data_IF_475750411272
#
_entry.id   IF_475750411272
#
_cell.length_a   1.000
_cell.length_b   1.000
_cell.length_c   1.000
_cell.angle_alpha   90.00
_cell.angle_beta   90.00
_cell.angle_gamma   90.00
#
_symmetry.space_group_name_H-M   'P 1'
#
loop_
_entity.id
_entity.type
_entity.pdbx_description
1 polymer ?
#
# COMPACT_ATOMS: atom_id res chain seq x y z
N UNK A 1 18.64 -12.66 -9.40
CA UNK A 1 18.87 -13.94 -7.92
C UNK A 1 20.38 -13.70 -7.44
N UNK A 2 20.30 -12.72 -6.13
CA UNK A 2 21.84 -12.77 -5.08
C UNK A 2 21.61 -13.66 -4.42
N UNK A 3 22.45 -14.45 -3.71
CA UNK A 3 22.72 -15.45 -3.01
C UNK A 3 21.23 -16.29 -2.78
N UNK A 4 20.37 -16.98 -4.06
CA UNK A 4 18.96 -17.29 -3.79
C UNK A 4 18.16 -16.74 -3.17
N UNK A 5 18.30 -15.42 -3.11
CA UNK A 5 17.37 -14.26 -3.02
C UNK A 5 16.46 -13.67 -4.37
N UNK A 6 15.53 -13.84 -4.61
CA UNK A 6 14.73 -13.22 -5.47
C UNK A 6 15.06 -11.67 -5.59
N UNK A 7 15.06 -10.77 -6.34
CA UNK A 7 15.29 -9.24 -6.17
C UNK A 7 14.09 -8.75 -6.77
N UNK A 8 12.96 -7.76 -7.15
CA UNK A 8 12.57 -7.41 -8.13
C UNK A 8 12.84 -6.00 -7.56
N UNK A 9 13.23 -5.22 -8.89
CA UNK A 9 13.14 -3.49 -8.99
C UNK A 9 12.19 -3.18 -8.83
N UNK A 10 11.29 -2.29 -8.30
CA UNK A 10 10.20 -1.84 -7.73
C UNK A 10 10.25 0.26 -7.76
N UNK A 11 9.54 0.76 -7.71
CA UNK A 11 8.95 2.23 -7.72
C UNK A 11 8.28 2.12 -6.72
N UNK A 12 8.47 3.35 -6.34
CA UNK A 12 6.93 3.90 -5.95
C UNK A 12 6.72 5.07 -6.49
N UNK A 13 5.53 5.07 -6.68
CA UNK A 13 5.33 6.88 -7.42
C UNK A 13 4.29 7.45 -6.80
N UNK A 14 4.40 8.61 -6.94
CA UNK A 14 3.34 9.72 -6.24
C UNK A 14 2.10 9.83 -7.02
N UNK A 15 1.12 9.74 -6.12
CA UNK A 15 -0.18 10.51 -6.46
C UNK A 15 -0.18 12.30 -6.84
N UNK A 16 -0.44 12.48 -7.63
CA UNK A 16 -0.27 14.09 -7.84
C UNK A 16 -1.35 15.11 -8.08
N UNK A 17 -2.57 14.15 -8.26
CA UNK A 17 -4.19 15.19 -8.29
C UNK A 17 -5.09 13.78 -7.58
N UNK A 18 -6.22 14.36 -7.99
CA UNK A 18 -7.24 13.42 -7.62
C UNK A 18 -7.85 12.74 -8.51
N UNK A 19 -7.32 13.00 -9.67
CA UNK A 19 -7.48 12.11 -11.18
C UNK A 19 -6.77 11.06 -11.12
N UNK A 20 -5.76 10.58 -9.88
CA UNK A 20 -5.10 9.33 -10.03
C UNK A 20 -3.68 9.59 -11.03
N UNK A 21 -3.13 10.63 -11.77
CA UNK A 21 -1.97 10.60 -12.44
C UNK A 21 -1.05 10.60 -11.52
N UNK A 22 0.16 10.12 -12.13
CA UNK A 22 1.04 9.43 -11.36
C UNK A 22 2.72 10.52 -11.79
N UNK A 23 3.59 10.88 -10.96
CA UNK A 23 4.74 11.35 -11.43
C UNK A 23 5.71 10.54 -12.49
N UNK A 24 5.19 9.74 -12.80
CA UNK A 24 6.25 8.48 -13.63
C UNK A 24 5.71 8.46 -15.13
N UNK A 25 6.35 8.01 -15.91
CA UNK A 25 6.05 8.12 -17.35
C UNK A 25 5.86 6.47 -17.71
N UNK A 26 5.01 5.99 -18.59
CA UNK A 26 4.61 4.76 -19.11
C UNK A 26 6.25 4.29 -19.30
N UNK A 27 7.13 4.77 -19.82
CA UNK A 27 8.14 4.25 -19.96
C UNK A 27 9.13 3.98 -18.88
N UNK A 28 9.52 4.88 -17.93
CA UNK A 28 9.99 4.38 -16.52
C UNK A 28 9.24 3.19 -15.86
N UNK A 29 7.68 3.06 -16.07
CA UNK A 29 6.81 1.89 -15.24
C UNK A 29 7.44 1.11 -15.79
N UNK A 30 7.56 0.72 -16.82
CA UNK A 30 8.03 -0.97 -17.78
C UNK A 30 9.08 -1.28 -17.33
N UNK A 31 10.09 -0.42 -16.72
CA UNK A 31 11.47 -0.99 -16.06
C UNK A 31 10.95 -1.60 -14.87
N UNK A 32 9.73 -1.29 -14.20
CA UNK A 32 9.46 -1.65 -12.83
C UNK A 32 8.83 -3.49 -13.16
N UNK A 33 9.82 -4.25 -11.93
CA UNK A 33 8.87 -5.27 -11.87
C UNK A 33 7.47 -5.41 -10.94
N UNK A 34 7.55 -3.94 -10.07
CA UNK A 34 6.44 -3.89 -8.93
C UNK A 34 6.41 -2.13 -8.83
N UNK A 35 5.01 -1.99 -8.91
CA UNK A 35 4.82 -0.52 -8.55
C UNK A 35 4.07 -0.39 -8.15
N UNK A 36 4.05 1.07 -6.44
CA UNK A 36 3.54 0.66 -5.66
C UNK A 36 3.05 2.55 -5.73
N UNK A 37 1.78 2.64 -5.68
CA UNK A 37 1.40 4.44 -5.56
C UNK A 37 0.56 4.97 -4.51
N UNK A 38 1.58 6.20 -4.15
CA UNK A 38 1.19 6.46 -2.46
C UNK A 38 0.67 8.29 -2.76
N UNK A 39 -0.24 8.32 -1.73
CA UNK A 39 0.00 9.83 -1.06
C UNK A 39 0.77 10.60 -0.64
N UNK A 40 1.74 11.35 -0.90
CA UNK A 40 2.70 12.36 0.23
C UNK A 40 2.02 13.71 -0.09
N UNK A 41 2.54 14.30 1.15
CA UNK A 41 1.95 15.07 1.94
C UNK A 41 2.88 16.60 0.77
N UNK A 42 4.01 16.49 0.45
CA UNK A 42 4.56 17.38 -0.88
C UNK A 42 4.19 17.39 -2.16
N UNK A 43 3.54 16.11 -2.60
CA UNK A 43 3.35 16.16 -3.87
C UNK A 43 1.43 16.50 -4.21
N UNK A 44 0.55 16.22 -2.93
CA UNK A 44 -0.62 16.02 -3.17
C UNK A 44 -1.03 16.79 -1.96
N UNK A 45 -1.69 17.72 -1.93
CA UNK A 45 -2.44 18.32 -0.42
C UNK A 45 -3.67 17.27 -0.01
N UNK A 46 -4.01 16.90 1.09
CA UNK A 46 -4.83 16.36 1.45
C UNK A 46 -6.58 16.90 1.15
N UNK A 47 -6.88 16.49 0.22
CA UNK A 47 -8.71 16.44 -0.13
C UNK A 47 -9.37 15.86 0.93
N UNK A 48 -10.70 16.29 0.86
CA UNK A 48 -11.88 15.29 1.85
C UNK A 48 -11.97 13.81 1.38
N UNK A 49 -12.77 13.12 1.89
CA UNK A 49 -12.52 11.53 2.07
C UNK A 49 -12.69 11.49 0.28
N UNK A 50 -13.78 12.02 -0.41
CA UNK A 50 -14.41 11.80 -1.48
C UNK A 50 -13.08 11.93 -2.45
N UNK A 51 -12.48 12.88 -2.65
CA UNK A 51 -11.14 13.28 -3.14
C UNK A 51 -10.09 12.15 -3.05
N UNK A 52 -9.97 11.79 -2.05
CA UNK A 52 -8.66 11.48 -1.45
C UNK A 52 -9.22 9.58 -1.94
N UNK A 53 -9.92 9.22 -1.14
CA UNK A 53 -10.57 7.91 -2.15
C UNK A 53 -10.50 7.60 -3.41
N UNK A 54 -11.59 8.78 -4.50
CA UNK A 54 -10.77 8.89 -5.68
C UNK A 54 -9.84 9.07 -6.29
N UNK A 55 -8.90 9.26 -6.09
CA UNK A 55 -7.35 9.18 -6.07
C UNK A 55 -6.75 8.30 -6.19
N UNK A 56 -6.95 7.56 -4.83
CA UNK A 56 -6.22 6.04 -4.86
C UNK A 56 -7.12 5.18 -5.49
N UNK A 57 -8.18 5.16 -6.25
CA UNK A 57 -9.06 4.06 -6.62
C UNK A 57 -8.85 4.63 -8.63
N UNK A 58 -9.18 5.41 -8.68
CA UNK A 58 -8.41 5.99 -9.93
C UNK A 58 -7.11 5.52 -10.53
N UNK A 59 -5.88 5.57 -9.62
CA UNK A 59 -4.59 5.28 -9.92
C UNK A 59 -4.57 3.82 -9.97
N UNK A 60 -5.28 2.94 -9.30
CA UNK A 60 -5.69 1.16 -9.87
C UNK A 60 -6.14 1.15 -11.00
N UNK A 61 -6.22 2.15 -12.17
CA UNK A 61 -6.73 2.03 -13.69
C UNK A 61 -5.67 1.59 -14.21
N UNK A 62 -4.32 1.82 -13.71
CA UNK A 62 -2.97 2.11 -14.40
C UNK A 62 -2.67 0.99 -14.48
N UNK A 63 -2.69 -0.08 -15.28
CA UNK A 63 -2.08 -1.63 -15.41
C UNK A 63 -0.89 -1.73 -14.90
N UNK A 64 -0.04 -0.53 -14.69
CA UNK A 64 1.40 -0.99 -13.74
C UNK A 64 1.43 -0.90 -12.70
N UNK A 65 0.48 -0.52 -11.85
CA UNK A 65 0.44 -0.10 -10.11
C UNK A 65 -0.13 -1.49 -9.75
N UNK A 66 0.70 -2.00 -9.22
CA UNK A 66 0.43 -3.23 -7.94
C UNK A 66 0.01 -3.09 -6.65
N UNK A 67 0.07 -1.91 -6.36
CA UNK A 67 0.33 -2.08 -4.69
C UNK A 67 -0.18 -0.35 -4.59
N UNK A 68 -1.31 -0.14 -4.06
CA UNK A 68 -1.52 1.02 -3.03
C UNK A 68 -0.74 1.16 -1.61
N UNK A 69 0.15 2.10 -1.63
CA UNK A 69 1.16 2.13 -0.28
C UNK A 69 0.28 2.94 0.76
N UNK A 70 0.59 2.73 1.60
CA UNK A 70 0.29 3.32 2.71
C UNK A 70 -1.29 4.07 3.02
N UNK A 71 -2.14 3.36 2.42
CA UNK A 71 -3.05 3.87 2.73
C UNK A 71 -3.87 4.42 4.03
N UNK A 72 -2.66 4.66 5.38
CA UNK A 72 -3.48 4.35 6.21
C UNK A 72 -3.10 5.88 7.02
N UNK A 73 -2.66 6.87 6.29
CA UNK A 73 -2.55 8.51 6.91
C UNK A 73 -3.87 9.07 7.24
N UNK A 74 -4.33 9.78 8.45
CA UNK A 74 -5.25 10.24 8.75
C UNK A 74 -5.21 11.27 8.14
N UNK A 75 -4.49 12.00 8.05
CA UNK A 75 -4.16 13.45 6.89
C UNK A 75 -4.76 13.27 5.58
N UNK A 76 -5.01 12.03 5.06
CA UNK A 76 -5.20 11.19 3.99
C UNK A 76 -6.90 10.86 4.38
N UNK A 77 -7.86 11.41 4.76
CA UNK A 77 -9.04 10.40 5.34
C UNK A 77 -9.54 10.15 4.14
N UNK A 78 -10.01 8.33 4.18
CA UNK A 78 -10.38 7.51 3.13
C UNK A 78 -11.89 7.00 3.72
N UNK A 79 -12.07 6.86 2.60
CA UNK A 79 -13.44 5.52 2.41
C UNK A 79 -12.91 4.18 2.33
N UNK A 80 -12.68 3.46 3.44
CA UNK A 80 -11.77 2.24 3.31
C UNK A 80 -12.79 1.05 2.30
N UNK A 81 -14.28 1.24 2.48
CA UNK A 81 -15.09 0.23 2.16
C UNK A 81 -14.96 0.27 0.76
N UNK A 82 -15.28 1.61 0.07
CA UNK A 82 -15.07 2.05 -1.48
C UNK A 82 -13.57 1.40 -1.78
N UNK A 83 -12.21 1.61 -1.62
CA UNK A 83 -11.13 1.40 -1.43
C UNK A 83 -10.85 -0.09 -1.56
N UNK A 84 -11.36 -0.98 -0.33
CA UNK A 84 -11.41 -2.43 -0.14
C UNK A 84 -11.93 -2.65 -1.74
N UNK A 85 -13.01 -2.55 -1.98
CA UNK A 85 -13.98 -3.47 -3.07
C UNK A 85 -13.62 -2.55 -3.91
N UNK A 86 -12.60 -1.74 -4.60
CA UNK A 86 -11.77 -1.00 -5.48
C UNK A 86 -10.22 -2.13 -6.12
N UNK A 87 -9.72 -2.27 -4.77
CA UNK A 87 -8.83 -3.19 -4.47
C UNK A 87 -8.80 -4.36 -5.33
N UNK A 88 -10.18 -5.02 -4.81
CA UNK A 88 -10.75 -6.34 -4.99
C UNK A 88 -11.43 -6.45 -6.40
N UNK A 89 -11.67 -5.34 -7.25
CA UNK A 89 -12.06 -5.49 -8.19
C UNK A 89 -11.28 -5.15 -9.27
N UNK A 90 -10.22 -4.55 -9.24
CA UNK A 90 -9.03 -4.24 -9.92
C UNK A 90 -7.58 -5.23 -9.78
N UNK A 91 -7.89 -5.72 -8.76
CA UNK A 91 -6.68 -6.67 -8.59
C UNK A 91 -5.22 -5.94 -8.21
N UNK A 92 -5.31 -4.87 -7.40
CA UNK A 92 -4.28 -4.14 -7.03
C UNK A 92 -4.20 -4.52 -5.25
N UNK A 93 -2.78 -4.67 -4.72
CA UNK A 93 -2.76 -5.51 -3.22
C UNK A 93 -2.94 -3.76 -2.16
N UNK A 94 -3.11 -3.39 -1.23
CA UNK A 94 -3.67 -3.12 -0.20
C UNK A 94 -1.93 -2.82 0.52
N UNK A 95 -1.56 -1.80 1.22
CA UNK A 95 -0.18 -2.33 2.01
C UNK A 95 -0.59 -2.00 3.07
N UNK A 96 0.30 -2.84 3.92
CA UNK A 96 0.08 -2.18 5.51
C UNK A 96 1.43 -2.18 6.01
N UNK A 97 2.09 -1.09 5.78
CA UNK A 97 3.31 -0.29 6.29
C UNK A 97 3.78 -0.58 7.22
N UNK A 98 4.92 -0.78 7.46
CA UNK A 98 5.48 -1.19 8.87
C UNK A 98 5.63 0.54 9.50
N UNK A 99 6.48 1.34 8.64
CA UNK A 99 7.15 2.76 9.33
C UNK A 99 6.18 3.52 9.66
N UNK A 100 4.62 3.31 8.89
CA UNK A 100 2.97 3.84 9.40
C UNK A 100 2.69 3.87 10.47
N UNK A 101 3.11 2.59 11.21
CA UNK A 101 3.30 2.46 12.77
C UNK A 101 4.06 2.91 13.30
N UNK A 102 4.88 3.40 13.34
CA UNK A 102 5.83 4.16 14.17
C UNK A 102 4.93 5.30 14.90
N UNK A 103 5.23 5.52 16.05
CA UNK A 103 4.26 6.35 16.66
C UNK A 103 5.04 7.61 16.72
N UNK A 104 6.51 7.56 16.70
CA UNK A 104 6.77 8.67 16.89
C UNK A 104 7.59 9.37 15.07
N UNK A 105 6.55 8.56 14.30
CA UNK A 105 6.63 8.81 12.60
C UNK A 105 5.89 9.62 12.08
N UNK A 106 5.86 10.48 10.90
CA UNK A 106 5.07 11.46 10.44
C UNK A 106 3.65 11.21 10.01
N UNK A 107 2.84 9.67 10.25
CA UNK A 107 1.65 9.69 9.40
C UNK A 107 1.20 8.75 10.77
N UNK A 108 -0.29 10.18 11.02
CA UNK A 108 -1.16 9.71 12.25
C UNK A 108 -2.14 9.12 12.10
N UNK A 109 -2.62 8.13 13.25
CA UNK A 109 -3.40 7.63 13.45
C UNK A 109 -3.43 5.91 12.28
N UNK A 110 -2.85 6.00 11.86
CA UNK A 110 -2.04 4.80 10.82
C UNK A 110 -2.35 2.97 11.57
N UNK A 111 -2.39 3.01 12.73
CA UNK A 111 -2.94 1.65 13.45
C UNK A 111 -4.47 1.11 13.61
N UNK A 112 -5.13 2.56 13.59
CA UNK A 112 -7.02 2.38 13.64
C UNK A 112 -7.53 2.22 12.21
N UNK A 113 -6.34 2.88 11.41
CA UNK A 113 -6.74 2.81 10.03
C UNK A 113 -6.62 1.16 9.52
N UNK A 114 -5.02 0.79 9.22
CA UNK A 114 -4.81 -0.61 9.50
C UNK A 114 -6.17 -1.83 10.05
N UNK A 115 -6.54 -1.72 11.26
CA UNK A 115 -7.53 -2.13 11.75
C UNK A 115 -8.48 -2.37 10.87
N UNK A 116 -8.93 -0.99 11.20
CA UNK A 116 -10.51 -0.67 10.18
C UNK A 116 -10.23 -1.46 8.41
N UNK A 117 -9.15 -1.34 7.88
CA UNK A 117 -8.77 -1.48 6.19
C UNK A 117 -8.46 -3.25 6.39
N UNK A 118 -7.56 -3.58 7.09
CA UNK A 118 -7.84 -5.43 7.33
C UNK A 118 -8.65 -6.00 7.74
N UNK A 119 -9.90 -5.70 8.37
CA UNK A 119 -10.58 -6.05 8.60
C UNK A 119 -11.91 -5.99 7.12
N UNK A 120 -11.83 -5.18 6.63
CA UNK A 120 -12.86 -5.20 5.00
C UNK A 120 -11.79 -6.19 4.44
N UNK A 121 -10.19 -6.38 4.47
CA UNK A 121 -9.98 -6.94 3.73
C UNK A 121 -10.03 -8.44 3.97
N UNK A 122 -10.19 -8.85 5.19
CA UNK A 122 -10.30 -10.28 5.78
C UNK A 122 -12.08 -10.57 5.26
N UNK A 123 -12.85 -9.78 5.36
CA UNK A 123 -14.00 -9.75 5.37
C UNK A 123 -14.59 -9.98 3.56
N UNK A 124 -14.04 -9.24 2.44
CA UNK A 124 -13.83 -9.35 1.28
C UNK A 124 -13.35 -10.65 0.78
N UNK A 125 -11.87 -10.90 1.06
CA UNK A 125 -10.99 -12.07 1.08
C UNK A 125 -10.10 -11.20 -0.27
N UNK A 126 -9.70 -9.79 0.41
CA UNK A 126 -8.37 -9.22 -0.37
C UNK A 126 -7.35 -9.27 0.18
N UNK A 127 -6.19 -9.46 -0.36
CA UNK A 127 -4.90 -9.90 -0.40
C UNK A 127 -4.41 -8.48 -0.33
N UNK A 128 -3.24 -8.47 0.76
CA UNK A 128 -2.70 -7.22 1.20
C UNK A 128 -1.10 -7.68 1.05
N UNK A 129 -0.18 -6.51 1.04
CA UNK A 129 1.10 -6.68 1.13
C UNK A 129 1.71 -6.05 2.01
N UNK A 130 2.74 -6.62 3.09
CA UNK A 130 4.08 -5.83 4.21
C UNK A 130 4.86 -5.20 3.27
N UNK A 131 4.98 -4.09 3.74
CA UNK A 131 6.06 -3.14 3.20
C UNK A 131 6.75 -2.65 4.63
N UNK A 132 7.82 -2.51 5.11
CA UNK A 132 8.75 -2.68 5.96
C UNK A 132 9.12 -1.02 5.77
N UNK A 133 8.98 0.06 4.24
CA UNK A 133 9.44 0.95 4.22
C UNK A 133 10.62 1.37 4.56
N UNK A 134 11.43 0.49 4.83
CA UNK A 134 12.60 0.38 5.03
C UNK A 134 13.80 1.82 3.96
N UNK A 135 14.53 2.38 4.77
CA UNK A 135 15.19 3.99 4.16
C UNK A 135 16.46 3.72 4.73
N UNK A 136 17.02 2.70 6.05
CA UNK A 136 18.32 2.43 6.00
C UNK A 136 18.24 1.07 6.21
N UNK A 137 19.70 0.50 6.03
CA UNK A 137 19.65 -1.19 5.90
C UNK A 137 18.93 -2.04 7.16
N UNK A 138 19.15 -1.10 8.71
CA UNK A 138 18.61 -2.13 9.67
C UNK A 138 17.17 -1.89 9.52
N UNK A 139 16.30 -1.34 9.26
CA UNK A 139 15.19 -1.25 8.85
C UNK A 139 14.79 -2.40 7.41
N UNK A 140 15.10 -2.88 7.08
CA UNK A 140 14.99 -3.69 6.32
C UNK A 140 14.20 -5.03 6.41
N UNK A 141 13.35 -5.63 6.36
CA UNK A 141 12.70 -6.62 7.00
C UNK A 141 12.16 -6.45 8.18
N UNK A 142 12.22 -5.44 8.64
CA UNK A 142 11.65 -4.39 9.95
C UNK A 142 9.82 -4.93 10.14
N UNK A 143 9.03 -5.72 10.50
CA UNK A 143 7.74 -6.19 10.53
C UNK A 143 6.67 -6.45 11.76
N UNK A 144 8.06 -5.83 12.63
CA UNK A 144 7.33 -5.92 14.22
C UNK A 144 5.92 -5.51 14.28
N UNK A 145 5.75 -4.45 13.95
CA UNK A 145 4.38 -3.34 14.12
C UNK A 145 3.15 -4.17 13.23
N UNK A 146 3.62 -4.03 11.92
CA UNK A 146 2.67 -4.62 11.30
C UNK A 146 2.43 -6.15 11.56
N UNK A 147 3.08 -7.02 12.24
CA UNK A 147 2.84 -8.24 12.58
C UNK A 147 1.71 -7.94 13.83
N UNK A 148 2.20 -7.28 14.78
CA UNK A 148 0.90 -7.02 15.98
C UNK A 148 0.19 -6.68 15.16
N UNK A 149 -0.46 -5.59 14.39
CA UNK A 149 -1.74 -5.44 13.41
C UNK A 149 -2.31 -6.38 13.08
N UNK A 150 -1.44 -7.26 12.07
CA UNK A 150 -2.15 -8.85 11.49
C UNK A 150 -2.98 -9.49 12.99
N UNK A 151 -1.83 -9.66 14.26
CA UNK A 151 -2.25 -10.32 14.98
C UNK A 151 -3.51 -10.07 16.12
N UNK A 152 -3.84 -8.44 15.95
CA UNK A 152 -4.80 -8.17 16.84
C UNK A 152 -6.00 -8.21 15.95
N UNK A 153 -6.04 -8.17 14.75
CA UNK A 153 -7.11 -8.27 13.78
C UNK A 153 -7.40 -9.71 13.21
N UNK A 154 -6.80 -11.16 13.90
CA UNK A 154 -6.49 -12.08 13.35
C UNK A 154 -6.67 -12.28 11.93
N UNK A 155 -5.99 -11.67 11.18
CA UNK A 155 -5.52 -11.96 9.67
C UNK A 155 -5.01 -12.66 9.38
N UNK A 156 -6.07 -13.82 8.29
CA UNK A 156 -5.70 -15.09 7.73
C UNK A 156 -4.48 -14.48 6.94
N UNK A 157 -3.22 -15.43 6.99
CA UNK A 157 -2.11 -15.45 6.35
C UNK A 157 -2.49 -15.60 4.94
N UNK A 158 -3.30 -16.62 4.54
CA UNK A 158 -3.42 -16.80 3.18
C UNK A 158 -3.64 -15.39 1.87
N UNK A 159 -4.35 -14.57 2.87
CA UNK A 159 -4.02 -13.44 2.35
C UNK A 159 -2.96 -12.35 2.47
N UNK A 160 -1.86 -12.61 3.05
CA UNK A 160 -0.56 -11.77 2.64
C UNK A 160 0.08 -12.36 1.62
N UNK A 161 0.64 -11.60 0.64
CA UNK A 161 1.38 -11.98 -0.64
C UNK A 161 2.53 -12.38 -0.27
N UNK A 162 3.24 -11.80 1.00
CA UNK A 162 4.74 -11.65 1.01
C UNK A 162 5.39 -12.84 0.96
N UNK A 163 4.94 -13.78 1.19
CA UNK A 163 4.66 -15.37 1.28
C UNK A 163 5.08 -16.13 -0.30
N UNK A 164 4.16 -15.34 -1.44
CA UNK A 164 3.98 -15.99 -2.41
C UNK A 164 4.42 -14.75 -3.58
N UNK A 165 5.53 -15.49 -3.99
CA UNK A 165 6.33 -14.31 -4.88
C UNK A 165 5.55 -14.30 -6.56
N UNK A 166 5.10 -15.46 -6.12
CA UNK A 166 3.79 -15.92 -8.30
C UNK A 166 3.53 -14.73 -8.12
N UNK A 167 2.44 -13.91 -6.99
CA UNK A 167 1.79 -12.72 -7.42
C UNK A 167 2.15 -11.58 -7.68
N UNK A 168 3.04 -11.62 -7.87
CA UNK A 168 4.40 -10.64 -8.59
C UNK A 168 4.91 -11.01 -10.38
N UNK A 169 4.46 -12.20 -10.57
CA UNK A 169 4.81 -12.89 -12.07
C UNK A 169 3.62 -12.32 -12.93
#
# INVERSE_FOLDING_TARGET
MKNGVKIYMGCEANIMDYEGNIDLSEYGLKGCDVVIASLHIPCIKPGSIEENTNALIKVMDNPYVNIIGHPDDSRYPVDYERLVKAAKEKHVLLELNNTSLNPDGPRQGAYDNDVKMLNLCKEMGVCISIGSDAHIKESICGFDRAYQVIKDTEFPEKLIVNSDYKLYE
#
